data_IF_473098790115
#
_entry.id   IF_473098790115
#
_cell.length_a   1.000
_cell.length_b   1.000
_cell.length_c   1.000
_cell.angle_alpha   90.00
_cell.angle_beta   90.00
_cell.angle_gamma   90.00
#
_symmetry.space_group_name_H-M   'P 1'
#
loop_
_entity.id
_entity.type
_entity.pdbx_description
1 polymer ?
#
# COMPACT_ATOMS: atom_id res chain seq x y z
N UNK A 1 6.29 -17.66 -15.63
CA UNK A 1 5.45 -17.01 -15.20
C UNK A 1 6.01 -18.21 -13.70
N UNK A 2 5.75 -17.61 -12.52
CA UNK A 2 6.25 -18.26 -11.28
C UNK A 2 4.73 -18.09 -10.47
N UNK A 3 5.24 -19.29 -9.65
CA UNK A 3 3.75 -19.05 -8.30
C UNK A 3 4.06 -18.27 -6.81
N UNK A 4 3.69 -17.50 -7.02
CA UNK A 4 3.43 -16.71 -5.47
C UNK A 4 2.83 -15.92 -4.85
N UNK A 5 2.27 -17.03 -3.78
CA UNK A 5 1.37 -16.32 -2.57
C UNK A 5 -0.15 -16.73 -3.73
N UNK A 6 -0.37 -17.37 -4.07
CA UNK A 6 -1.78 -17.45 -5.12
C UNK A 6 -1.45 -16.91 -6.45
N UNK A 7 -0.64 -16.26 -6.51
CA UNK A 7 -0.55 -15.22 -8.15
C UNK A 7 0.80 -15.93 -8.96
N UNK A 8 -0.12 -16.16 -10.04
CA UNK A 8 0.78 -16.13 -11.30
C UNK A 8 1.90 -15.41 -11.72
N UNK A 9 3.16 -14.62 -11.68
CA UNK A 9 3.48 -13.40 -11.89
C UNK A 9 4.78 -13.80 -12.79
N UNK A 10 4.94 -12.86 -13.63
CA UNK A 10 6.22 -12.43 -14.26
C UNK A 10 7.54 -12.64 -13.92
N UNK A 11 8.64 -13.34 -13.74
CA UNK A 11 9.86 -13.37 -13.29
C UNK A 11 10.54 -12.72 -13.74
N UNK A 12 10.68 -12.92 -14.95
CA UNK A 12 11.24 -12.55 -15.98
C UNK A 12 10.37 -12.29 -17.57
N UNK A 13 10.80 -11.28 -18.25
CA UNK A 13 9.72 -11.34 -19.13
C UNK A 13 10.65 -12.46 -20.17
N UNK A 14 10.29 -12.73 -21.81
CA UNK A 14 10.92 -13.70 -22.45
C UNK A 14 12.25 -13.70 -23.23
N UNK A 15 12.36 -12.22 -23.02
CA UNK A 15 13.46 -10.90 -24.20
C UNK A 15 14.36 -10.26 -23.73
N UNK A 16 14.58 -10.71 -22.39
CA UNK A 16 15.21 -10.01 -21.05
C UNK A 16 15.43 -10.72 -19.98
N UNK A 17 17.18 -10.21 -19.50
CA UNK A 17 17.31 -10.87 -18.55
C UNK A 17 17.06 -10.36 -17.12
N UNK A 18 16.92 -10.46 -16.32
CA UNK A 18 16.71 -10.21 -14.77
C UNK A 18 17.46 -8.51 -14.51
N UNK A 19 19.11 -9.30 -15.32
CA UNK A 19 19.85 -8.03 -14.80
C UNK A 19 19.70 -6.49 -15.70
N UNK A 20 19.39 -7.06 -17.03
CA UNK A 20 19.21 -6.11 -17.83
C UNK A 20 18.20 -5.54 -17.86
N UNK A 21 16.83 -5.88 -16.84
CA UNK A 21 15.58 -5.92 -16.84
C UNK A 21 15.87 -4.53 -15.59
N UNK A 22 16.38 -4.92 -15.27
CA UNK A 22 17.12 -4.00 -13.56
C UNK A 22 17.97 -2.72 -14.03
N UNK A 23 18.74 -2.92 -15.21
CA UNK A 23 18.99 -1.73 -15.63
C UNK A 23 18.49 -1.01 -16.39
N UNK A 24 17.55 -1.67 -16.96
CA UNK A 24 16.31 -0.68 -17.44
C UNK A 24 15.62 0.12 -17.04
N UNK A 25 15.02 -0.35 -15.54
CA UNK A 25 14.49 0.78 -14.56
C UNK A 25 15.73 1.45 -14.25
N UNK A 26 16.75 1.48 -14.00
CA UNK A 26 17.65 2.59 -13.31
C UNK A 26 18.04 3.39 -14.59
N UNK A 27 17.65 3.12 -15.94
CA UNK A 27 17.59 4.39 -16.73
C UNK A 27 17.25 4.44 -17.90
N UNK A 28 15.76 4.31 -17.30
CA UNK A 28 14.83 4.44 -18.17
C UNK A 28 13.21 4.61 -17.08
N UNK A 29 12.27 3.32 -17.86
CA UNK A 29 10.86 3.67 -16.89
C UNK A 29 10.41 2.17 -16.90
N UNK A 30 10.38 1.44 -15.98
CA UNK A 30 9.61 0.05 -15.96
C UNK A 30 8.56 0.18 -15.05
N UNK A 31 7.67 -0.55 -16.09
CA UNK A 31 6.17 -1.13 -15.14
C UNK A 31 6.12 -2.29 -14.33
N UNK A 32 5.63 -2.48 -13.04
CA UNK A 32 5.35 -3.82 -12.42
C UNK A 32 4.40 -3.73 -12.12
N UNK A 33 3.12 -5.06 -12.22
CA UNK A 33 2.75 -5.32 -11.41
C UNK A 33 2.42 -5.73 -10.33
N UNK A 34 1.93 -5.09 -9.44
CA UNK A 34 2.19 -5.59 -8.15
C UNK A 34 0.71 -5.46 -7.21
N UNK A 35 -0.46 -5.86 -7.89
CA UNK A 35 -1.57 -5.89 -7.81
C UNK A 35 -1.46 -7.08 -6.79
N UNK A 36 -0.91 -7.80 -6.34
CA UNK A 36 -0.84 -9.54 -5.54
C UNK A 36 -0.81 -8.24 -3.97
N UNK A 37 -0.54 -7.44 -3.61
CA UNK A 37 -0.07 -6.93 -2.58
C UNK A 37 -1.77 -6.32 -1.90
N UNK A 38 -1.62 -6.92 -0.49
CA UNK A 38 -2.47 -6.62 0.16
C UNK A 38 -2.91 -5.14 0.27
N UNK A 39 -4.29 -4.54 0.10
CA UNK A 39 -4.96 -3.34 -0.11
C UNK A 39 -5.85 -2.76 0.81
N UNK A 40 -6.00 -2.10 1.52
CA UNK A 40 -6.97 -2.11 2.65
C UNK A 40 -7.30 -0.48 2.92
N UNK A 41 -8.50 0.14 3.12
CA UNK A 41 -9.10 1.27 3.48
C UNK A 41 -9.74 1.09 4.97
N UNK A 42 -9.16 2.10 5.64
CA UNK A 42 -9.73 2.26 6.73
C UNK A 42 -10.46 3.79 6.88
N UNK A 43 -11.69 3.73 7.58
CA UNK A 43 -12.81 4.78 7.65
C UNK A 43 -12.83 5.01 8.94
N UNK A 44 -13.90 6.04 8.98
CA UNK A 44 -14.09 6.63 10.80
C UNK A 44 -13.40 7.76 11.34
N UNK A 45 -13.87 8.44 12.64
CA UNK A 45 -13.50 9.38 13.19
C UNK A 45 -12.22 8.62 13.70
N UNK A 46 -12.43 7.74 14.63
CA UNK A 46 -10.60 6.99 15.23
C UNK A 46 -9.76 5.95 14.52
N UNK A 47 -10.00 6.17 12.72
CA UNK A 47 -8.99 5.78 12.28
C UNK A 47 -7.69 5.84 12.02
N UNK A 48 -7.44 7.12 12.82
CA UNK A 48 -5.64 7.38 13.20
C UNK A 48 -5.05 6.45 14.15
N UNK A 49 -6.02 6.99 15.62
CA UNK A 49 -6.17 6.48 16.34
C UNK A 49 -5.67 5.08 16.64
N UNK A 50 -6.52 4.30 15.80
CA UNK A 50 -6.79 3.28 15.22
C UNK A 50 -5.34 2.15 14.62
N UNK A 51 -5.41 3.14 13.57
CA UNK A 51 -3.93 2.72 13.22
C UNK A 51 -2.36 3.10 13.91
N UNK A 52 -2.34 4.17 14.96
CA UNK A 52 -1.19 4.43 15.25
C UNK A 52 -1.44 3.34 16.55
N UNK A 53 -2.30 2.74 16.93
CA UNK A 53 -2.23 1.86 18.20
C UNK A 53 -1.49 0.07 17.54
N UNK A 54 -1.78 0.23 16.05
CA UNK A 54 -1.07 -1.14 15.32
C UNK A 54 0.03 -0.71 14.76
N UNK A 55 0.80 0.43 14.75
CA UNK A 55 1.86 0.33 14.18
C UNK A 55 2.80 1.68 14.63
N UNK A 56 3.80 1.63 14.27
CA UNK A 56 5.09 3.00 14.92
C UNK A 56 5.17 4.34 13.89
N UNK A 57 3.77 4.31 13.13
CA UNK A 57 3.96 5.86 12.81
C UNK A 57 3.37 7.07 13.18
N UNK A 58 3.42 8.00 13.10
CA UNK A 58 2.79 9.12 13.46
C UNK A 58 2.22 9.75 12.25
N UNK A 59 0.75 9.21 11.99
CA UNK A 59 -0.42 9.07 10.96
C UNK A 59 -0.89 10.60 11.51
N UNK A 60 -1.05 10.68 12.33
CA UNK A 60 -1.92 12.15 12.96
C UNK A 60 -1.04 13.43 12.23
N UNK A 61 0.52 13.47 12.36
CA UNK A 61 1.05 14.31 11.87
C UNK A 61 1.73 14.62 10.42
N UNK A 62 0.99 13.62 10.02
CA UNK A 62 1.16 13.15 8.39
C UNK A 62 0.06 14.68 7.79
N UNK A 63 0.45 14.95 6.62
CA UNK A 63 -0.18 16.35 5.49
C UNK A 63 -1.37 15.17 4.85
N UNK A 64 -2.25 15.54 4.03
CA UNK A 64 -3.22 14.75 3.23
C UNK A 64 -2.14 14.90 2.29
N UNK A 65 -2.55 13.28 1.53
CA UNK A 65 -2.19 12.69 0.62
C UNK A 65 -0.82 12.69 0.47
N UNK A 66 -0.42 12.32 1.88
CA UNK A 66 1.03 12.04 2.76
C UNK A 66 1.30 10.62 2.67
N UNK A 67 2.41 10.00 2.34
CA UNK A 67 2.35 8.33 2.86
C UNK A 67 3.60 8.40 3.46
N UNK A 68 3.63 6.99 4.79
CA UNK A 68 4.86 6.67 5.46
C UNK A 68 4.94 5.19 5.26
N UNK A 69 6.39 4.84 4.97
CA UNK A 69 6.47 3.49 5.60
C UNK A 69 6.41 3.34 7.46
N UNK A 70 5.76 1.51 7.61
CA UNK A 70 5.72 1.26 8.82
C UNK A 70 5.85 0.26 8.99
N UNK A 71 5.37 -0.61 10.29
CA UNK A 71 5.72 -2.11 10.70
C UNK A 71 4.19 -2.30 11.04
N UNK A 72 3.78 -3.34 10.60
CA UNK A 72 2.33 -3.60 11.80
C UNK A 72 3.35 -4.81 13.28
N UNK A 73 2.64 -4.38 14.27
CA UNK A 73 3.17 -4.54 15.86
C UNK A 73 2.24 -5.80 16.33
N UNK A 74 3.08 -6.22 17.12
CA UNK A 74 2.26 -7.51 17.71
C UNK A 74 2.41 -6.54 19.77
N UNK A 75 1.69 -7.26 20.04
CA UNK A 75 1.42 -6.89 21.76
C UNK A 75 2.33 -7.26 22.38
N UNK A 76 3.54 -7.24 21.61
CA UNK A 76 4.81 -7.43 22.42
C UNK A 76 6.05 -7.07 22.08
N UNK A 77 5.88 -5.84 20.98
CA UNK A 77 6.50 -4.92 20.47
C UNK A 77 7.16 -5.75 19.22
N UNK A 78 6.68 -6.89 19.22
CA UNK A 78 6.95 -7.90 18.00
C UNK A 78 6.48 -7.02 16.46
N UNK A 79 7.72 -7.46 15.78
CA UNK A 79 7.04 -7.23 14.20
C UNK A 79 6.41 -8.17 13.39
N UNK A 80 4.89 -7.79 13.21
CA UNK A 80 4.61 -9.07 12.56
C UNK A 80 4.90 -8.63 10.85
N UNK A 81 4.77 -7.45 10.14
CA UNK A 81 5.29 -7.21 8.76
C UNK A 81 5.20 -5.74 8.43
N UNK A 82 5.91 -5.61 7.58
CA UNK A 82 5.71 -3.88 7.19
C UNK A 82 4.62 -3.59 5.99
N UNK A 83 4.28 -2.39 6.50
CA UNK A 83 3.37 -1.31 4.91
C UNK A 83 3.37 -0.05 5.15
N UNK A 84 2.79 0.92 3.85
CA UNK A 84 2.57 1.78 3.75
C UNK A 84 1.45 1.99 4.08
N UNK A 85 0.91 3.22 4.69
CA UNK A 85 0.11 4.11 4.92
C UNK A 85 -0.19 5.14 4.84
N UNK A 86 -0.77 5.60 3.91
CA UNK A 86 -0.90 7.01 2.85
C UNK A 86 -2.87 7.60 3.77
N UNK A 87 -2.21 8.75 4.20
CA UNK A 87 -3.86 9.65 4.91
C UNK A 87 -4.57 10.40 3.58
N UNK A 88 -5.18 9.73 2.59
CA UNK A 88 -5.65 10.44 1.90
C UNK A 88 -6.88 11.86 1.90
N UNK A 89 -7.17 12.09 1.08
CA UNK A 89 -7.72 13.76 1.12
C UNK A 89 -9.18 13.71 1.55
N UNK A 90 -9.90 12.68 1.06
CA UNK A 90 -11.23 11.58 1.38
C UNK A 90 -11.30 11.27 2.93
N UNK A 91 -11.81 11.03 3.78
CA UNK A 91 -11.65 10.94 5.44
C UNK A 91 -11.74 9.22 5.52
N UNK A 92 -10.01 8.89 5.11
CA UNK A 92 -9.93 7.19 5.21
C UNK A 92 -8.39 7.23 5.36
N UNK A 93 -7.38 5.93 5.81
CA UNK A 93 -6.47 5.99 5.34
C UNK A 93 -6.09 4.68 4.18
N UNK A 94 -5.33 4.60 3.39
CA UNK A 94 -5.18 3.86 2.49
C UNK A 94 -3.76 2.80 2.86
N UNK A 95 -4.20 1.66 2.99
CA UNK A 95 -2.64 1.01 3.48
C UNK A 95 -2.40 -0.05 2.43
N UNK A 96 -0.91 -0.35 2.51
CA UNK A 96 -0.53 -1.52 1.26
C UNK A 96 0.03 -1.90 2.21
N UNK A 97 0.49 -3.85 2.63
CA UNK A 97 1.08 -4.45 2.97
C UNK A 97 1.09 -5.64 2.13
N UNK A 98 2.48 -6.52 2.31
CA UNK A 98 2.97 -7.92 1.85
C UNK A 98 1.69 -8.89 1.66
N UNK A 99 2.15 -9.46 0.32
CA UNK A 99 0.87 -10.26 -0.01
C UNK A 99 1.38 -11.68 0.99
N UNK A 100 2.34 -11.96 1.03
CA UNK A 100 2.87 -13.10 1.83
C UNK A 100 2.13 -13.74 3.75
N UNK A 101 1.99 -11.80 3.67
CA UNK A 101 1.33 -11.71 5.34
C UNK A 101 -0.10 -11.31 5.05
N UNK A 102 -0.86 -11.52 4.04
CA UNK A 102 -1.88 -10.77 3.91
C UNK A 102 -3.36 -11.27 5.06
N UNK A 103 -2.96 -12.46 4.80
CA UNK A 103 -4.11 -13.08 5.99
C UNK A 103 -3.67 -13.13 7.46
N UNK A 104 -2.45 -13.30 7.69
CA UNK A 104 -2.02 -12.70 8.93
C UNK A 104 -2.19 -11.13 9.30
N UNK A 105 -1.87 -10.34 8.49
CA UNK A 105 -2.61 -8.86 9.17
C UNK A 105 -3.76 -8.63 8.58
N UNK A 106 -4.71 -9.14 7.22
CA UNK A 106 -6.45 -8.95 7.94
C UNK A 106 -7.08 -9.64 9.26
N UNK A 107 -6.47 -10.82 9.91
CA UNK A 107 -6.83 -11.15 10.93
C UNK A 107 -6.41 -10.42 11.67
N UNK A 108 -4.88 -9.90 12.25
CA UNK A 108 -4.67 -9.17 13.00
C UNK A 108 -5.49 -7.86 13.25
N UNK A 109 -5.87 -7.11 12.33
CA UNK A 109 -6.40 -5.72 12.44
C UNK A 109 -8.03 -5.77 12.07
N UNK A 110 -8.65 -6.93 11.65
CA UNK A 110 -9.93 -7.03 12.02
C UNK A 110 -10.20 -7.31 13.65
N UNK A 111 -9.42 -8.78 13.93
CA UNK A 111 -9.05 -8.32 15.30
C UNK A 111 -9.62 -7.13 16.40
N UNK A 112 -8.42 -6.27 15.75
CA UNK A 112 -8.52 -5.22 16.44
C UNK A 112 -9.64 -3.90 16.25
N UNK A 113 -10.18 -4.12 15.23
CA UNK A 113 -11.22 -3.37 14.51
C UNK A 113 -12.24 -4.05 16.02
N UNK A 114 -12.53 -5.04 15.67
CA UNK A 114 -13.62 -5.29 16.23
C UNK A 114 -13.53 -5.25 17.80
N UNK A 115 -12.41 -5.29 18.42
CA UNK A 115 -11.84 -4.36 19.89
C UNK A 115 -12.57 -2.89 20.11
N UNK A 116 -11.75 -2.62 19.09
CA UNK A 116 -12.07 -0.60 19.31
C UNK A 116 -13.33 -0.74 19.03
N UNK A 117 -14.19 -1.17 17.79
CA UNK A 117 -15.86 -0.62 17.81
C UNK A 117 -16.71 -1.46 18.98
N UNK A 118 -16.14 -2.08 20.33
CA UNK A 118 -17.19 -2.73 20.99
C UNK A 118 -16.43 -2.22 22.39
N UNK A 119 -15.47 -1.21 22.18
CA UNK A 119 -15.09 0.02 22.93
C UNK A 119 -15.96 1.25 22.44
N UNK A 120 -16.62 1.51 21.31
CA UNK A 120 -17.39 2.43 21.27
C UNK A 120 -16.24 3.22 20.18
N UNK A 121 -15.60 2.73 19.65
CA UNK A 121 -14.89 3.59 18.58
C UNK A 121 -15.28 3.54 17.63
N UNK A 122 -15.36 4.75 16.37
CA UNK A 122 -15.81 4.67 14.66
C UNK A 122 -14.46 3.82 14.16
N UNK A 123 -14.67 2.80 13.99
CA UNK A 123 -13.36 2.14 12.93
C UNK A 123 -14.49 1.36 11.86
N UNK A 124 -13.60 1.36 10.32
CA UNK A 124 -14.30 0.91 9.50
C UNK A 124 -13.34 0.40 8.56
N UNK A 125 -13.11 -1.02 8.34
CA UNK A 125 -11.91 -1.87 7.81
C UNK A 125 -12.72 -2.24 6.00
N UNK A 126 -12.20 -2.10 4.99
CA UNK A 126 -12.44 -2.45 3.76
C UNK A 126 -10.99 -3.06 3.15
N UNK A 127 -11.42 -4.25 2.67
CA UNK A 127 -10.16 -4.81 1.87
C UNK A 127 -10.46 -4.45 0.54
N UNK A 128 -9.73 -4.31 -0.15
CA UNK A 128 -9.84 -4.19 -1.98
C UNK A 128 -8.82 -5.09 -3.06
N UNK A 129 -9.66 -5.13 -4.01
CA UNK A 129 -9.06 -5.86 -5.04
C UNK A 129 -9.26 -5.00 -6.23
N UNK A 130 -8.46 -4.39 -6.05
CA UNK A 130 -7.92 -3.26 -7.25
C UNK A 130 -6.41 -3.57 -7.86
N UNK A 131 -6.17 -3.20 -8.76
CA UNK A 131 -5.27 -3.26 -9.78
C UNK A 131 -3.92 -2.65 -9.01
N UNK A 132 -2.75 -2.81 -8.46
CA UNK A 132 -1.36 -1.70 -8.44
C UNK A 132 -0.62 -2.13 -8.98
N UNK A 133 -0.21 -1.17 -9.71
CA UNK A 133 1.00 -0.67 -11.25
C UNK A 133 1.86 0.16 -10.23
N UNK A 134 3.28 0.40 -9.96
CA UNK A 134 4.48 0.51 -9.87
C UNK A 134 4.83 0.80 -11.23
N UNK A 135 5.20 2.38 -11.28
CA UNK A 135 5.80 2.49 -12.55
C UNK A 135 7.22 3.37 -12.23
N UNK A 136 8.02 3.06 -12.45
CA UNK A 136 9.68 3.31 -11.78
C UNK A 136 10.90 3.45 -12.73
N UNK A 137 11.18 4.66 -11.91
CA UNK A 137 12.42 4.57 -12.89
C UNK A 137 12.72 6.74 -13.23
N UNK A 138 13.62 7.19 -13.40
CA UNK A 138 13.79 8.91 -13.84
C UNK A 138 12.59 9.07 -14.90
N UNK A 139 12.50 8.05 -15.77
CA UNK A 139 11.60 8.54 -16.93
C UNK A 139 9.70 8.92 -16.57
N UNK A 140 9.80 7.85 -15.13
CA UNK A 140 8.32 7.24 -15.00
C UNK A 140 7.44 8.97 -15.03
N UNK A 141 7.64 10.07 -14.13
CA UNK A 141 6.86 10.91 -14.75
C UNK A 141 6.57 11.67 -15.83
N UNK A 142 7.57 11.58 -16.45
CA UNK A 142 7.04 11.81 -18.19
C UNK A 142 6.60 11.14 -19.02
N UNK A 143 6.65 9.62 -18.62
CA UNK A 143 5.89 8.49 -19.35
C UNK A 143 4.48 8.70 -18.60
N UNK A 144 4.09 8.80 -17.07
CA UNK A 144 3.04 9.39 -16.74
C UNK A 144 2.17 10.49 -16.88
N UNK A 145 3.09 11.41 -16.69
CA UNK A 145 2.47 12.80 -17.46
C UNK A 145 1.53 12.91 -19.00
N UNK A 146 2.58 12.14 -20.25
CA UNK A 146 2.17 11.87 -21.38
C UNK A 146 0.67 11.40 -21.42
N UNK A 147 0.40 10.35 -20.40
CA UNK A 147 -0.87 9.39 -20.20
C UNK A 147 -2.07 9.96 -19.37
N UNK A 148 -1.69 11.25 -18.92
CA UNK A 148 -2.60 11.71 -18.34
C UNK A 148 -3.18 12.88 -18.72
N UNK A 149 -4.59 13.17 -18.61
CA UNK A 149 -4.92 14.80 -18.89
C UNK A 149 -5.13 15.80 -17.99
N UNK A 150 -4.74 16.92 -18.63
CA UNK A 150 -4.19 18.18 -18.19
C UNK A 150 -5.37 18.70 -16.79
N UNK A 151 -6.33 18.06 -17.05
CA UNK A 151 -7.68 18.42 -16.19
C UNK A 151 -7.80 17.82 -14.78
N UNK A 152 -7.13 16.25 -14.79
CA UNK A 152 -6.37 15.73 -14.09
C UNK A 152 -5.41 15.61 -13.19
N UNK A 153 -4.54 16.32 -13.30
CA UNK A 153 -2.93 16.84 -12.71
C UNK A 153 -3.59 17.92 -11.89
N UNK A 154 -4.32 19.24 -11.96
CA UNK A 154 -5.22 19.87 -11.33
C UNK A 154 -5.25 19.54 -10.26
N UNK A 155 -6.02 18.30 -9.62
CA UNK A 155 -6.49 18.08 -8.62
C UNK A 155 -5.49 16.95 -7.85
N UNK A 156 -4.39 17.02 -8.41
CA UNK A 156 -3.67 16.17 -7.56
C UNK A 156 -2.09 17.58 -7.01
N UNK A 157 -1.94 18.04 -7.18
CA UNK A 157 -1.44 19.97 -6.66
C UNK A 157 -2.78 20.58 -5.66
#
# INVERSE_FOLDING_TARGET
>A
MVDFCNYVMPLQYSDQSIIDSHHFVRQHCGLFDVSHMLQMQVFGNDRVNFLESLTCADISGLSSSVGTLSVFLLDDGGILDDTIIVKCKEPYLYIVSNAACSSKIQAHVTKMMIKCVKSGQEVKLKVLKNALLALQGPDAYSVLHSGISPTVVQNFE
#
